data_IF_083885601235
#
_entry.id   IF_083885601235
#
_cell.length_a   1.000
_cell.length_b   1.000
_cell.length_c   1.000
_cell.angle_alpha   90.00
_cell.angle_beta   90.00
_cell.angle_gamma   90.00
#
_symmetry.space_group_name_H-M   'P 1'
#
loop_
_entity.id
_entity.type
_entity.pdbx_description
1 polymer ?
#
# COMPACT_ATOMS: atom_id res chain seq x y z
N UNK A 1 -4.58 6.40 -5.16
CA UNK A 1 -3.59 6.29 -5.91
C UNK A 1 -2.90 5.75 -6.67
N UNK A 2 -3.33 5.14 -7.23
CA UNK A 2 -2.83 4.62 -9.19
C UNK A 2 -1.98 6.06 -9.69
N UNK A 3 -2.08 7.44 -9.58
CA UNK A 3 -1.47 8.81 -10.27
C UNK A 3 -0.11 8.92 -9.79
N UNK A 4 -0.70 8.92 -8.48
CA UNK A 4 1.00 9.16 -7.71
C UNK A 4 2.18 8.00 -7.82
N UNK A 5 1.48 6.53 -7.69
CA UNK A 5 2.11 5.62 -7.91
C UNK A 5 2.82 5.31 -9.12
N UNK A 6 2.10 5.45 -10.19
CA UNK A 6 2.61 5.57 -11.65
C UNK A 6 3.84 6.69 -11.40
N UNK A 7 3.58 8.02 -11.01
CA UNK A 7 4.88 9.10 -10.92
C UNK A 7 5.97 8.74 -10.42
N UNK A 8 5.96 7.84 -9.77
CA UNK A 8 7.17 7.16 -8.59
C UNK A 8 7.45 6.27 -8.94
N UNK A 9 6.88 5.02 -9.45
CA UNK A 9 7.19 3.69 -9.71
C UNK A 9 7.43 3.33 -11.57
N UNK A 10 6.92 4.55 -12.07
CA UNK A 10 7.20 4.51 -13.62
C UNK A 10 5.86 3.49 -14.39
N UNK A 11 6.37 2.79 -15.20
CA UNK A 11 5.83 1.99 -15.86
C UNK A 11 5.07 0.52 -15.28
N UNK A 12 6.01 0.31 -14.14
CA UNK A 12 5.96 -1.25 -12.84
C UNK A 12 4.52 -0.38 -12.23
N UNK A 13 3.99 0.52 -12.07
CA UNK A 13 2.18 1.16 -11.79
C UNK A 13 1.37 1.44 -13.27
N UNK A 14 0.05 0.86 -12.16
CA UNK A 14 -0.89 1.19 -13.83
C UNK A 14 -1.35 2.96 -14.10
N UNK A 15 -1.26 3.40 -15.09
CA UNK A 15 -1.63 4.62 -15.55
C UNK A 15 -3.29 4.72 -15.50
N UNK A 16 -3.82 6.08 -15.14
CA UNK A 16 -5.24 6.19 -15.26
C UNK A 16 -5.30 6.25 -16.60
N UNK A 17 -6.29 6.03 -17.62
CA UNK A 17 -6.52 6.50 -18.76
C UNK A 17 -7.68 7.36 -19.30
N UNK A 18 -9.23 7.28 -18.18
CA UNK A 18 -9.97 7.98 -18.13
C UNK A 18 -11.02 6.74 -16.80
N UNK A 19 -12.26 7.61 -16.61
CA UNK A 19 -13.65 7.25 -16.16
C UNK A 19 -14.36 6.42 -16.71
N UNK A 20 -15.17 5.30 -16.48
CA UNK A 20 -16.18 4.79 -17.46
C UNK A 20 -17.01 5.00 -16.95
N UNK A 21 -18.10 5.84 -17.32
CA UNK A 21 -19.59 5.99 -16.64
C UNK A 21 -20.66 5.08 -17.06
N UNK A 22 -20.37 3.81 -17.23
CA UNK A 22 -21.14 2.34 -17.97
C UNK A 22 -22.62 2.83 -17.00
N UNK A 23 -24.01 3.18 -17.69
CA UNK A 23 -24.83 3.37 -17.30
C UNK A 23 -25.77 2.37 -16.09
N UNK A 24 -26.25 3.58 -14.68
CA UNK A 24 -26.96 3.00 -13.93
C UNK A 24 -26.46 2.22 -12.59
N UNK A 25 -25.31 1.30 -12.67
CA UNK A 25 -24.74 0.56 -12.13
C UNK A 25 -23.46 0.20 -11.52
N UNK A 26 -22.49 0.98 -11.92
CA UNK A 26 -20.84 0.98 -11.58
C UNK A 26 -20.12 1.99 -12.10
N UNK A 27 -19.39 2.34 -10.95
CA UNK A 27 -18.49 3.52 -11.62
C UNK A 27 -17.29 2.32 -11.93
N UNK A 28 -16.48 2.76 -13.13
CA UNK A 28 -15.34 1.93 -13.14
C UNK A 28 -14.29 2.78 -13.39
N UNK A 29 -12.68 2.43 -13.23
CA UNK A 29 -11.21 3.05 -13.85
C UNK A 29 -11.10 2.40 -14.96
N UNK A 30 -10.90 2.79 -15.92
CA UNK A 30 -9.98 2.31 -16.95
C UNK A 30 -8.17 2.73 -16.86
N UNK A 31 -7.64 1.32 -16.77
CA UNK A 31 -6.43 1.34 -16.93
C UNK A 31 -5.27 0.75 -17.20
N UNK A 32 -3.74 1.06 -17.54
CA UNK A 32 -3.12 0.51 -18.30
C UNK A 32 -2.93 -1.14 -17.81
N UNK A 33 -3.39 -1.54 -18.86
CA UNK A 33 -2.65 -3.29 -18.74
C UNK A 33 -0.96 -3.30 -18.09
N UNK A 34 -0.84 -4.55 -17.61
CA UNK A 34 0.67 -4.57 -16.93
C UNK A 34 0.97 -6.14 -17.41
N UNK A 35 2.02 -6.30 -18.45
CA UNK A 35 2.41 -7.76 -18.70
C UNK A 35 3.01 -8.25 -17.60
N UNK A 36 2.72 -9.88 -17.65
CA UNK A 36 3.67 -10.34 -16.61
C UNK A 36 3.01 -11.84 -16.07
N UNK A 37 3.69 -12.15 -15.70
CA UNK A 37 3.09 -13.61 -14.55
C UNK A 37 3.04 -13.11 -13.02
N UNK A 38 1.97 -13.56 -12.34
CA UNK A 38 2.06 -13.09 -10.97
C UNK A 38 3.30 -13.94 -10.15
N UNK A 39 3.95 -13.14 -9.68
CA UNK A 39 5.09 -14.13 -8.80
C UNK A 39 5.08 -15.29 -8.26
N UNK A 40 3.73 -15.36 -7.37
CA UNK A 40 3.04 -16.53 -7.24
C UNK A 40 2.88 -18.04 -7.67
N UNK A 41 3.13 -17.52 -9.08
CA UNK A 41 3.27 -18.85 -10.18
C UNK A 41 4.32 -19.02 -10.54
N UNK A 42 5.25 -18.08 -10.77
CA UNK A 42 6.42 -18.19 -11.21
C UNK A 42 7.78 -18.71 -10.20
N UNK A 43 7.21 -18.37 -8.96
CA UNK A 43 8.26 -19.05 -7.60
C UNK A 43 8.75 -20.30 -7.59
N UNK A 44 7.67 -21.11 -7.35
CA UNK A 44 8.04 -22.71 -7.56
C UNK A 44 8.90 -22.87 -8.51
N UNK A 45 9.28 -22.26 -9.83
CA UNK A 45 10.09 -22.82 -10.64
C UNK A 45 11.28 -21.74 -10.71
N UNK A 46 11.66 -20.96 -10.26
CA UNK A 46 12.72 -20.16 -9.90
C UNK A 46 13.72 -20.64 -9.33
N UNK A 47 15.37 -20.88 -9.86
CA UNK A 47 16.48 -20.78 -9.39
C UNK A 47 16.81 -19.93 -8.10
N UNK A 48 17.35 -20.28 -7.18
CA UNK A 48 18.45 -19.69 -6.63
C UNK A 48 18.63 -18.08 -7.68
N UNK A 49 19.46 -18.53 -8.37
CA UNK A 49 20.17 -17.17 -8.85
C UNK A 49 18.97 -15.89 -9.27
N UNK A 50 18.04 -16.96 -10.01
CA UNK A 50 16.59 -16.05 -10.58
C UNK A 50 15.82 -15.37 -9.08
N UNK A 51 15.63 -16.16 -8.13
CA UNK A 51 15.06 -15.34 -6.92
C UNK A 51 15.89 -14.26 -6.37
N UNK A 52 17.20 -14.12 -6.70
CA UNK A 52 17.80 -13.10 -5.75
C UNK A 52 17.58 -12.06 -6.86
N UNK A 53 17.76 -12.03 -8.34
CA UNK A 53 17.53 -11.17 -9.15
C UNK A 53 16.14 -10.19 -9.07
N UNK A 54 15.28 -11.22 -8.94
CA UNK A 54 13.71 -10.62 -8.35
C UNK A 54 13.48 -9.67 -7.66
N UNK A 55 14.59 -10.69 -5.85
CA UNK A 55 14.55 -9.48 -4.92
C UNK A 55 14.78 -8.46 -4.83
N UNK A 56 16.42 -8.27 -5.66
CA UNK A 56 16.97 -7.13 -5.74
C UNK A 56 15.99 -5.78 -6.65
N UNK A 57 15.24 -6.54 -7.85
CA UNK A 57 14.61 -5.62 -7.95
C UNK A 57 13.29 -5.39 -7.85
N UNK A 58 12.77 -6.20 -6.84
CA UNK A 58 11.78 -5.75 -5.73
C UNK A 58 12.35 -4.64 -4.53
N UNK A 59 13.51 -4.81 -3.89
CA UNK A 59 13.83 -4.11 -3.10
C UNK A 59 14.43 -2.55 -3.86
N UNK A 60 14.90 -2.54 -4.93
CA UNK A 60 15.26 -1.55 -5.21
C UNK A 60 13.51 -0.58 -6.11
N UNK A 61 12.48 -1.14 -6.65
CA UNK A 61 11.45 -0.56 -6.15
C UNK A 61 10.79 -0.40 -5.17
N UNK A 62 10.90 -1.06 -3.86
CA UNK A 62 10.08 -0.54 -2.70
C UNK A 62 11.17 0.59 -2.26
N UNK A 63 12.15 0.54 -2.20
CA UNK A 63 13.49 1.61 -2.25
C UNK A 63 12.68 3.27 -3.11
N UNK A 64 12.38 3.07 -4.11
CA UNK A 64 12.03 3.78 -5.02
C UNK A 64 10.49 4.51 -4.43
N UNK A 65 9.78 3.53 -4.42
CA UNK A 65 8.26 4.02 -3.38
C UNK A 65 8.54 4.64 -2.40
N UNK A 66 9.47 4.10 -1.52
CA UNK A 66 9.25 4.87 0.15
C UNK A 66 11.23 6.28 -0.25
N UNK A 67 11.09 6.45 -1.63
CA UNK A 67 12.28 7.28 -1.85
C UNK A 67 11.59 8.93 -1.74
N UNK A 68 10.94 9.47 -2.03
CA UNK A 68 10.00 10.38 -1.41
C UNK A 68 9.84 10.76 -0.47
N UNK A 69 10.09 11.63 0.47
CA UNK A 69 9.88 12.58 1.39
C UNK A 69 7.94 13.25 1.12
N UNK A 70 7.16 12.95 2.14
CA UNK A 70 5.75 13.32 2.42
C UNK A 70 5.54 14.50 3.41
N UNK A 71 4.82 15.33 3.36
CA UNK A 71 4.73 16.50 4.84
C UNK A 71 3.26 15.66 5.42
N UNK A 72 2.70 15.04 5.05
CA UNK A 72 1.33 14.13 6.05
C UNK A 72 1.17 12.68 6.03
N UNK A 73 0.86 12.64 6.77
CA UNK A 73 0.08 10.95 7.33
C UNK A 73 -1.16 10.03 6.78
N UNK A 74 -0.92 9.26 6.06
CA UNK A 74 -2.24 8.40 5.60
C UNK A 74 -2.23 9.08 4.26
N UNK A 75 -3.10 9.15 3.71
CA UNK A 75 -3.41 9.24 2.04
C UNK A 75 -3.16 10.92 1.69
N UNK A 76 -3.37 11.17 0.46
CA UNK A 76 -3.05 12.24 -0.33
C UNK A 76 -4.30 13.12 -0.08
N UNK A 77 -4.20 14.51 0.12
CA UNK A 77 -5.75 15.28 0.34
C UNK A 77 -6.54 14.89 1.18
N UNK A 78 -6.39 14.60 2.23
CA UNK A 78 -7.09 14.18 3.24
C UNK A 78 -8.20 13.05 3.18
N UNK A 79 -7.85 12.42 2.12
CA UNK A 79 -9.16 11.54 2.06
C UNK A 79 -9.37 10.57 3.18
N UNK A 80 -10.60 10.04 3.49
CA UNK A 80 -10.74 9.12 4.52
C UNK A 80 -10.73 7.89 4.65
N UNK A 81 -9.96 6.92 5.69
CA UNK A 81 -9.99 5.98 5.72
C UNK A 81 -11.27 5.37 5.12
N UNK A 82 -11.70 4.76 4.44
CA UNK A 82 -13.09 4.53 4.27
C UNK A 82 -12.66 2.46 5.10
N UNK A 83 -13.30 2.54 6.31
CA UNK A 83 -13.74 1.23 6.54
C UNK A 83 -14.76 0.58 5.98
N UNK A 84 -15.19 -0.70 5.42
CA UNK A 84 -16.33 -0.86 4.92
C UNK A 84 -16.49 -2.39 6.14
N UNK A 85 -17.82 -1.99 6.42
CA UNK A 85 -18.18 -3.39 7.36
C UNK A 85 -19.59 -3.23 7.11
N UNK A 86 -20.25 -4.73 7.49
CA UNK A 86 -21.28 -5.43 6.75
C UNK A 86 -22.17 -4.07 7.78
N UNK A 87 -22.06 -3.18 8.98
CA UNK A 87 -23.00 -2.26 8.91
C UNK A 87 -22.94 -0.75 8.16
N UNK A 88 -22.03 -0.73 7.01
CA UNK A 88 -21.88 0.29 6.46
C UNK A 88 -20.69 0.70 6.45
N UNK A 89 -20.46 2.40 5.78
CA UNK A 89 -18.80 2.84 5.78
C UNK A 89 -18.83 3.81 6.66
N UNK A 90 -17.58 3.76 7.40
CA UNK A 90 -17.27 4.13 8.18
C UNK A 90 -15.69 5.42 7.53
N UNK A 91 -15.64 6.61 7.69
CA UNK A 91 -14.60 7.91 6.97
C UNK A 91 -14.04 8.28 8.39
N UNK A 92 -12.79 7.97 8.16
CA UNK A 92 -11.78 8.78 8.89
C UNK A 92 -10.60 9.69 8.38
N UNK A 93 -10.66 10.73 8.86
CA UNK A 93 -10.03 12.38 8.07
C UNK A 93 -8.33 11.77 8.10
N UNK A 94 -7.38 12.38 6.83
CA UNK A 94 -5.93 12.25 6.72
C UNK A 94 -5.68 13.06 8.29
N UNK A 95 -4.82 12.87 9.17
CA UNK A 95 -3.89 13.63 9.88
C UNK A 95 -2.57 14.44 9.66
N UNK A 96 -2.88 16.03 9.90
CA UNK A 96 -1.60 16.64 9.62
C UNK A 96 -0.42 16.25 10.45
N UNK A 97 -0.59 15.51 12.17
CA UNK A 97 0.83 15.03 12.56
C UNK A 97 0.71 13.73 12.73
N UNK A 98 1.80 13.29 13.32
CA UNK A 98 2.35 11.98 13.78
C UNK A 98 1.18 11.59 14.90
N UNK A 99 1.00 12.74 15.81
CA UNK A 99 -0.27 11.90 17.29
C UNK A 99 -1.13 11.98 16.53
N UNK A 100 -2.04 13.17 15.79
CA UNK A 100 -3.14 12.84 15.17
C UNK A 100 -3.50 11.16 14.48
N UNK A 101 -2.57 11.00 13.62
CA UNK A 101 -2.31 9.93 13.18
C UNK A 101 -2.37 8.39 13.41
N UNK A 102 -1.89 8.74 15.18
CA UNK A 102 -1.71 7.74 16.30
C UNK A 102 -2.84 7.45 16.74
N UNK A 103 -3.49 8.54 17.33
CA UNK A 103 -5.09 8.47 18.19
C UNK A 103 -6.17 8.05 17.24
N UNK A 104 -5.77 8.51 15.79
CA UNK A 104 -6.62 7.95 14.55
C UNK A 104 -6.51 6.22 14.47
N UNK A 105 -5.40 5.20 15.08
CA UNK A 105 -5.33 4.09 14.55
C UNK A 105 -5.65 3.27 15.96
N UNK A 106 -5.29 3.97 17.08
CA UNK A 106 -5.61 3.75 18.39
C UNK A 106 -6.97 3.77 18.45
N UNK A 107 -8.23 4.58 17.77
CA UNK A 107 -9.47 4.79 18.25
C UNK A 107 -10.36 3.76 17.37
N UNK A 108 -9.32 3.21 15.37
CA UNK A 108 -10.01 2.10 15.24
C UNK A 108 -9.68 0.76 15.55
N UNK A 109 -9.09 0.72 16.48
CA UNK A 109 -8.40 -0.67 16.77
C UNK A 109 -9.58 -0.95 18.38
N UNK A 110 -9.89 0.34 19.04
CA UNK A 110 -10.14 0.26 20.16
C UNK A 110 -11.95 -0.32 19.94
N UNK A 111 -12.59 0.54 18.46
CA UNK A 111 -13.82 -0.03 18.36
C UNK A 111 -13.90 -1.50 17.78
N UNK A 112 -12.61 -1.48 16.74
CA UNK A 112 -13.01 -3.21 16.53
C UNK A 112 -12.12 -3.94 17.23
N UNK A 113 -11.68 -3.75 18.54
CA UNK A 113 -11.14 -5.12 19.12
C UNK A 113 -12.48 -5.90 20.00
N UNK A 114 -11.89 -6.94 20.23
CA UNK A 114 -12.58 -7.88 20.99
C UNK A 114 -12.87 -7.93 22.22
N UNK A 115 -11.92 -7.41 23.06
CA UNK A 115 -12.59 -7.02 23.71
C UNK A 115 -11.40 -5.41 24.66
N UNK A 116 -11.24 -5.49 26.13
CA UNK A 116 -10.60 -4.10 26.33
C UNK A 116 -9.69 -4.09 26.34
N UNK A 117 -8.67 -5.59 26.91
CA UNK A 117 -7.78 -6.26 26.90
C UNK A 117 -7.17 -5.93 26.06
N UNK A 118 -7.57 -6.29 25.05
CA UNK A 118 -6.93 -6.61 23.85
C UNK A 118 -6.94 -4.73 23.21
N UNK A 119 -7.96 -4.43 23.41
CA UNK A 119 -8.22 -2.48 23.19
C UNK A 119 -6.59 -1.85 23.49
N UNK A 120 -6.41 -2.34 24.89
CA UNK A 120 -5.36 -1.82 26.05
C UNK A 120 -3.91 -1.92 25.07
N UNK A 121 -3.86 -3.48 24.70
CA UNK A 121 -2.51 -4.01 24.24
C UNK A 121 -2.19 -3.21 22.72
N UNK A 122 -3.55 -2.93 21.90
CA UNK A 122 -3.29 -2.75 20.92
C UNK A 122 -2.54 -0.91 20.81
N UNK A 123 -3.47 -0.14 21.88
CA UNK A 123 -2.98 0.94 22.16
C UNK A 123 -1.44 0.95 22.47
N UNK A 124 -1.05 0.26 23.49
CA UNK A 124 0.09 0.72 24.06
C UNK A 124 1.37 0.49 22.65
N UNK A 125 1.02 -0.53 22.16
CA UNK A 125 1.62 -0.68 20.58
C UNK A 125 1.64 0.32 19.47
N UNK A 126 0.62 0.91 19.62
CA UNK A 126 0.78 2.15 18.74
C UNK A 126 1.60 3.44 19.43
N UNK A 127 1.46 3.41 20.97
CA UNK A 127 1.78 4.81 21.51
C UNK A 127 3.28 4.47 22.05
N UNK A 128 3.31 3.17 22.01
CA UNK A 128 4.84 3.00 23.08
C UNK A 128 6.00 3.41 22.38
N UNK A 129 7.03 3.61 22.88
CA UNK A 129 7.92 4.73 22.81
C UNK A 129 8.65 3.79 21.16
N UNK A 130 8.55 4.11 20.61
CA UNK A 130 9.25 3.87 19.04
C UNK A 130 10.51 5.26 18.95
N UNK A 131 11.78 4.58 19.64
CA UNK A 131 12.95 5.67 19.87
C UNK A 131 13.29 4.71 18.62
N UNK A 132 13.05 5.54 17.71
CA UNK A 132 13.75 4.86 16.19
C UNK A 132 15.03 5.47 16.18
N UNK A 133 15.82 4.97 14.94
CA UNK A 133 16.71 6.06 14.36
C UNK A 133 16.27 7.45 14.09
N UNK A 134 17.33 8.17 13.49
CA UNK A 134 16.89 9.54 13.16
C UNK A 134 15.62 9.56 11.94
N UNK A 135 14.58 9.96 11.86
CA UNK A 135 13.96 10.31 10.70
C UNK A 135 13.30 8.62 10.73
N UNK A 136 13.27 8.21 11.37
CA UNK A 136 12.26 6.75 11.40
C UNK A 136 10.91 6.60 11.58
N UNK A 137 10.53 8.39 11.60
CA UNK A 137 8.69 7.87 11.73
C UNK A 137 8.19 9.03 10.05
N UNK A 138 9.11 9.43 9.08
CA UNK A 138 8.97 9.66 8.04
C UNK A 138 8.18 9.54 7.32
N UNK A 139 6.61 9.79 7.14
CA UNK A 139 5.85 9.34 6.10
C UNK A 139 6.35 9.22 4.55
N UNK A 140 6.09 7.91 4.71
CA UNK A 140 6.33 7.35 3.05
C UNK A 140 5.40 6.62 2.06
N UNK A 141 5.45 6.77 1.01
CA UNK A 141 4.60 6.12 0.01
C UNK A 141 4.87 4.35 0.41
N UNK A 142 3.76 3.77 0.63
CA UNK A 142 3.97 2.22 0.94
C UNK A 142 2.78 1.94 0.19
N UNK A 143 3.22 0.28 0.30
CA UNK A 143 1.80 -0.53 -0.52
C UNK A 143 0.25 -0.85 -0.07
N UNK A 144 0.54 -0.98 1.27
CA UNK A 144 -0.43 -1.21 2.44
C UNK A 144 -0.68 -2.73 2.17
N UNK A 145 -1.24 -3.27 1.37
CA UNK A 145 -1.09 -4.76 0.98
C UNK A 145 -0.15 -5.54 0.00
N UNK A 146 1.40 -5.44 0.31
CA UNK A 146 1.84 -6.44 -0.79
C UNK A 146 2.10 -7.96 -0.60
N UNK A 147 1.39 -8.64 -1.58
CA UNK A 147 2.09 -10.26 -1.75
C UNK A 147 2.13 -10.23 -2.98
N UNK A 148 2.93 -11.63 -2.88
CA UNK A 148 3.20 -12.48 -4.43
C UNK A 148 2.07 -12.04 -5.49
N UNK A 149 1.10 -12.56 -5.03
CA UNK A 149 0.25 -12.41 -6.08
C UNK A 149 -0.16 -11.22 -6.68
N UNK A 150 0.69 -9.64 -6.05
CA UNK A 150 0.54 -8.69 -6.36
C UNK A 150 1.07 -7.47 -7.46
N UNK A 151 2.70 -9.13 -7.46
CA UNK A 151 3.76 -8.38 -8.21
C UNK A 151 3.91 -9.43 -9.65
N UNK A 152 3.73 -8.61 -10.58
CA UNK A 152 3.72 -9.44 -11.81
C UNK A 152 5.57 -9.03 -12.21
N UNK A 153 6.28 -10.28 -12.88
CA UNK A 153 7.40 -10.41 -13.58
C UNK A 153 7.67 -11.28 -15.08
N UNK A 154 7.69 -10.80 -15.56
CA UNK A 154 8.81 -11.09 -16.89
C UNK A 154 9.45 -12.46 -16.98
N UNK A 155 8.79 -13.76 -17.37
CA UNK A 155 9.46 -15.01 -17.19
C UNK A 155 10.59 -15.14 -17.85
N UNK A 156 11.31 -14.42 -19.28
CA UNK A 156 12.02 -14.66 -19.74
C UNK A 156 13.20 -13.78 -19.39
N UNK A 157 13.08 -12.59 -18.88
CA UNK A 157 14.12 -11.44 -18.12
C UNK A 157 13.99 -11.34 -16.47
N UNK A 158 12.98 -11.78 -15.85
CA UNK A 158 12.46 -11.72 -14.62
C UNK A 158 12.81 -10.77 -13.89
N UNK A 159 12.13 -9.10 -15.17
CA UNK A 159 12.07 -7.78 -14.55
C UNK A 159 10.47 -8.17 -13.92
N UNK A 160 10.43 -7.28 -12.61
CA UNK A 160 9.20 -6.83 -11.97
C UNK A 160 8.43 -5.53 -13.12
N UNK A 161 7.38 -6.38 -14.00
CA UNK A 161 7.03 -5.64 -15.14
C UNK A 161 5.88 -4.50 -14.03
N UNK A 162 4.89 -5.29 -13.23
CA UNK A 162 4.36 -4.73 -12.37
C UNK A 162 4.10 -5.05 -10.65
N UNK A 163 3.32 -3.97 -9.84
CA UNK A 163 3.00 -4.06 -9.11
C UNK A 163 1.44 -3.62 -8.89
N UNK A 164 0.49 -4.48 -8.55
CA UNK A 164 -1.40 -4.31 -9.09
C UNK A 164 -1.70 -4.12 -6.95
N UNK A 165 -2.64 -3.76 -7.19
CA UNK A 165 -3.77 -3.10 -5.97
C UNK A 165 -3.00 -2.06 -5.43
#
# INVERSE_FOLDING_TARGET
MTALAYSILGPASRAILGDSTPSRTGQGLVLTHLPGTPLVLLWPSLTPPQCAAVKAELGRLLARMRSRRFSYYGRPMQHLYILFSAYGIEKFICYASRSEWGDSRVHAMQKNAPDAERAVDLERLQRGDLTGADDWDRPVLTHGDLSDSDILVDPDTLAVTGILD
#
